data_IF_414855512674
#
_entry.id   IF_414855512674
#
_cell.length_a   1.000
_cell.length_b   1.000
_cell.length_c   1.000
_cell.angle_alpha   90.00
_cell.angle_beta   90.00
_cell.angle_gamma   90.00
#
_symmetry.space_group_name_H-M   'P 1'
#
loop_
_entity.id
_entity.type
_entity.pdbx_description
1 polymer ?
#
# COMPACT_ATOMS: atom_id res chain seq x y z
N UNK A 1 -20.91 45.44 44.60
CA UNK A 1 -19.43 45.18 44.68
C UNK A 1 -19.87 43.55 43.96
N UNK A 2 -19.47 43.17 43.20
CA UNK A 2 -19.93 42.11 42.03
C UNK A 2 -18.31 41.40 41.96
N UNK A 3 -18.02 40.30 43.00
CA UNK A 3 -17.00 39.54 42.71
C UNK A 3 -17.30 38.60 40.91
N UNK A 4 -15.99 39.44 40.25
CA UNK A 4 -15.93 38.53 39.28
C UNK A 4 -15.08 37.74 39.58
N UNK A 5 -15.06 36.28 39.58
CA UNK A 5 -14.48 35.05 39.85
C UNK A 5 -13.10 35.00 38.63
N UNK A 6 -12.25 35.37 39.23
CA UNK A 6 -10.52 35.08 38.19
C UNK A 6 -11.19 33.49 38.06
N UNK A 7 -11.07 33.32 36.96
CA UNK A 7 -10.85 32.06 36.47
C UNK A 7 -9.43 32.00 35.86
N UNK A 8 -8.53 32.17 37.08
CA UNK A 8 -7.31 31.04 36.31
C UNK A 8 -7.06 29.75 35.90
N UNK A 9 -7.62 29.41 34.90
CA UNK A 9 -7.36 28.11 34.65
C UNK A 9 -6.01 28.32 34.73
N UNK A 10 -4.94 27.16 35.31
CA UNK A 10 -4.07 27.18 34.81
C UNK A 10 -3.72 26.55 33.67
N UNK A 11 -2.76 27.51 33.37
CA UNK A 11 -2.02 26.85 32.15
C UNK A 11 -1.23 25.23 32.01
N UNK A 12 -2.07 24.60 30.86
CA UNK A 12 -1.85 23.10 30.64
C UNK A 12 -2.29 23.00 29.29
N UNK A 13 -2.68 24.14 28.37
CA UNK A 13 -3.19 24.38 27.05
C UNK A 13 -2.70 23.58 25.88
N UNK A 14 -3.41 22.17 25.53
CA UNK A 14 -3.53 21.67 24.12
C UNK A 14 -3.10 22.53 23.14
N UNK A 15 -1.32 22.74 23.02
CA UNK A 15 -1.49 22.93 21.34
C UNK A 15 -2.15 22.52 20.25
N UNK A 16 -2.58 23.07 19.43
CA UNK A 16 -3.17 21.88 19.03
C UNK A 16 -3.02 21.24 17.42
N UNK A 17 -2.46 20.02 17.26
CA UNK A 17 -1.70 19.01 16.06
C UNK A 17 -2.34 19.58 14.97
N UNK A 18 -1.76 20.10 13.78
CA UNK A 18 -1.80 20.52 12.39
C UNK A 18 -2.48 18.79 11.88
N UNK A 19 -3.42 18.80 11.35
CA UNK A 19 -4.30 17.57 10.73
C UNK A 19 -4.11 17.21 9.49
N UNK A 20 -3.24 16.41 8.66
CA UNK A 20 -2.96 16.03 7.43
C UNK A 20 -4.22 14.99 7.08
N UNK A 21 -4.68 15.55 5.94
CA UNK A 21 -5.91 15.02 5.30
C UNK A 21 -6.24 14.74 4.19
N UNK A 22 -5.44 14.37 3.45
CA UNK A 22 -5.88 13.83 1.98
C UNK A 22 -4.36 13.38 1.43
N UNK A 23 -3.81 12.83 2.76
CA UNK A 23 -2.84 11.26 2.84
C UNK A 23 -2.71 10.77 3.50
N UNK A 24 -2.67 9.33 3.57
CA UNK A 24 -2.60 8.41 4.92
C UNK A 24 -1.24 8.12 5.02
N UNK A 25 -1.09 7.46 6.05
CA UNK A 25 0.55 6.40 6.22
C UNK A 25 0.33 5.30 5.68
N UNK A 26 1.41 4.83 4.45
CA UNK A 26 1.42 3.57 3.82
C UNK A 26 0.99 3.89 2.33
N UNK A 27 0.20 5.23 2.47
CA UNK A 27 0.13 5.42 0.91
C UNK A 27 0.42 5.29 0.03
N UNK A 28 0.16 4.96 -1.42
CA UNK A 28 1.20 5.36 -2.27
C UNK A 28 0.81 5.88 -3.57
N UNK A 29 1.67 7.38 -3.21
CA UNK A 29 1.07 8.56 -4.58
C UNK A 29 2.17 8.25 -6.03
N UNK A 30 1.01 8.66 -6.95
CA UNK A 30 1.73 8.93 -7.84
C UNK A 30 3.11 9.71 -8.60
N UNK A 31 4.34 9.48 -9.30
CA UNK A 31 5.22 10.23 -9.47
C UNK A 31 5.03 11.46 -9.98
N UNK A 32 4.20 12.14 -9.46
CA UNK A 32 3.71 13.64 -9.66
C UNK A 32 4.62 14.52 -8.83
N UNK A 33 3.76 16.06 -9.21
CA UNK A 33 3.76 17.12 -7.91
C UNK A 33 2.61 16.81 -6.69
N UNK A 34 3.04 16.67 -5.52
CA UNK A 34 1.98 16.32 -4.75
C UNK A 34 1.97 17.43 -3.67
N UNK A 35 0.45 17.83 -3.91
CA UNK A 35 -0.29 18.55 -3.21
C UNK A 35 -0.09 18.00 -1.88
N UNK A 36 0.10 18.22 -0.33
CA UNK A 36 -0.68 18.14 0.84
C UNK A 36 -1.05 19.07 1.24
N UNK A 37 -2.26 18.67 2.41
CA UNK A 37 -2.83 19.76 2.82
C UNK A 37 -3.46 19.46 4.34
N UNK A 38 -3.62 20.42 5.24
CA UNK A 38 -4.06 20.23 6.31
C UNK A 38 -4.63 20.92 7.05
N UNK A 39 -5.25 20.88 8.56
CA UNK A 39 -6.70 21.65 9.03
C UNK A 39 -5.86 22.70 9.23
N UNK A 40 -5.96 24.06 9.18
CA UNK A 40 -5.62 24.87 9.79
C UNK A 40 -6.03 25.29 11.46
N UNK A 41 -4.78 24.97 12.13
CA UNK A 41 -4.91 25.18 13.66
C UNK A 41 -4.18 26.96 14.21
N UNK A 42 -5.25 26.80 15.56
CA UNK A 42 -5.25 28.34 16.07
C UNK A 42 -4.44 28.37 18.00
N UNK A 43 -3.79 29.17 17.81
CA UNK A 43 -3.61 29.10 19.54
C UNK A 43 -4.28 30.52 20.13
N UNK A 44 -5.40 29.96 20.83
CA UNK A 44 -6.53 30.67 21.14
C UNK A 44 -6.62 31.64 19.69
N UNK A 45 -6.75 33.09 19.93
CA UNK A 45 -7.34 33.77 18.37
C UNK A 45 -6.46 33.71 17.28
N UNK A 46 -5.08 33.70 17.15
CA UNK A 46 -3.80 33.54 17.04
C UNK A 46 -3.92 32.38 15.61
N UNK A 47 -3.94 33.26 14.44
CA UNK A 47 -3.35 31.34 13.61
C UNK A 47 -2.00 31.54 13.64
N UNK A 48 -1.65 29.82 12.94
CA UNK A 48 -0.13 29.41 13.20
C UNK A 48 0.55 29.42 12.51
N UNK A 49 1.99 29.94 12.45
CA UNK A 49 2.73 29.86 11.41
C UNK A 49 2.96 28.06 11.04
N UNK A 50 3.24 27.68 9.80
CA UNK A 50 3.55 26.55 9.37
C UNK A 50 5.28 26.16 8.73
N UNK A 51 5.90 25.12 9.19
CA UNK A 51 6.64 25.12 8.42
C UNK A 51 6.50 23.48 8.11
N UNK A 52 7.69 23.18 6.92
CA UNK A 52 7.00 21.58 6.62
C UNK A 52 8.66 21.20 6.40
N UNK A 53 8.75 19.60 6.29
CA UNK A 53 9.93 18.73 6.09
C UNK A 53 9.73 17.88 5.16
N UNK A 54 10.77 17.15 4.18
CA UNK A 54 10.27 15.79 3.62
C UNK A 54 12.18 15.13 3.48
N UNK A 55 11.53 13.92 3.94
CA UNK A 55 12.70 13.49 4.41
C UNK A 55 12.23 11.86 3.45
N UNK A 56 13.84 11.24 2.65
CA UNK A 56 12.97 10.37 1.76
C UNK A 56 13.69 9.44 2.80
N UNK A 57 12.95 8.25 3.28
CA UNK A 57 13.45 7.49 4.91
C UNK A 57 14.13 5.91 3.56
N UNK A 58 13.92 5.32 2.63
CA UNK A 58 14.54 4.80 1.31
C UNK A 58 16.50 4.93 1.61
N UNK A 59 16.71 6.33 1.52
CA UNK A 59 17.86 6.77 1.10
C UNK A 59 18.34 7.34 2.75
N UNK A 60 17.88 7.49 3.43
CA UNK A 60 17.40 8.37 4.42
C UNK A 60 18.13 10.23 4.28
N UNK A 61 17.51 10.76 3.24
CA UNK A 61 18.28 11.97 3.03
C UNK A 61 16.89 12.59 3.66
N UNK A 62 17.46 13.74 4.03
CA UNK A 62 16.37 14.74 4.33
C UNK A 62 16.60 16.04 2.90
N UNK A 63 15.49 16.20 2.30
CA UNK A 63 14.90 17.25 1.15
C UNK A 63 14.42 18.38 1.25
N UNK A 64 13.93 18.52 2.14
CA UNK A 64 13.19 19.83 2.44
C UNK A 64 13.13 19.82 4.09
N UNK A 65 14.35 21.19 4.21
CA UNK A 65 14.43 21.42 5.82
C UNK A 65 13.50 22.81 6.37
N UNK A 66 12.59 22.04 7.07
CA UNK A 66 12.13 23.45 7.78
C UNK A 66 11.60 24.62 6.87
N UNK A 67 11.14 24.15 5.99
CA UNK A 67 10.51 25.54 5.01
C UNK A 67 8.90 25.96 5.20
N UNK A 68 9.27 27.28 5.13
CA UNK A 68 8.06 28.39 5.50
C UNK A 68 6.88 27.57 4.58
N UNK A 69 5.71 27.66 5.01
CA UNK A 69 4.35 27.75 4.62
C UNK A 69 3.12 28.41 4.97
N UNK A 70 2.83 29.50 4.04
CA UNK A 70 2.60 30.83 4.32
C UNK A 70 0.74 29.90 4.30
N UNK A 71 0.45 28.80 3.86
CA UNK A 71 -1.06 28.42 3.41
C UNK A 71 -1.06 26.87 4.36
N UNK A 72 -2.22 26.74 4.69
CA UNK A 72 -2.24 25.49 4.99
C UNK A 72 -2.44 23.90 3.81
N UNK A 73 -1.20 24.27 3.23
CA UNK A 73 -1.18 23.00 2.36
C UNK A 73 0.35 23.61 1.64
N UNK A 74 1.04 22.47 1.06
CA UNK A 74 2.56 22.79 0.45
C UNK A 74 2.80 21.71 -0.64
N UNK A 75 3.33 21.64 -1.78
CA UNK A 75 3.31 21.56 -3.41
C UNK A 75 4.51 21.08 -3.09
N UNK A 76 5.13 19.40 -3.15
CA UNK A 76 6.11 18.48 -3.48
C UNK A 76 6.55 18.69 -4.85
N UNK A 77 7.57 19.47 -5.60
CA UNK A 77 7.68 19.24 -6.80
C UNK A 77 8.15 17.73 -7.09
N UNK A 78 8.32 17.14 -8.02
CA UNK A 78 8.48 15.49 -8.64
C UNK A 78 9.52 15.48 -8.77
N UNK A 79 10.43 16.82 -9.04
CA UNK A 79 11.95 16.39 -8.74
C UNK A 79 12.13 15.65 -7.54
N UNK A 80 12.29 16.06 -6.43
CA UNK A 80 12.26 15.67 -5.15
C UNK A 80 12.15 14.18 -5.04
N UNK A 81 10.97 13.53 -5.88
CA UNK A 81 11.15 12.37 -5.74
C UNK A 81 12.10 11.27 -6.45
N UNK A 82 12.30 10.11 -5.94
CA UNK A 82 12.27 9.17 -6.85
C UNK A 82 11.79 8.03 -6.64
N UNK A 83 11.43 7.21 -7.66
CA UNK A 83 11.07 6.13 -7.68
C UNK A 83 11.40 5.01 -7.29
N UNK A 84 10.06 4.42 -6.21
CA UNK A 84 9.89 3.36 -5.80
C UNK A 84 10.73 3.73 -3.99
N UNK A 85 10.73 4.69 -3.47
CA UNK A 85 11.10 5.46 -2.50
C UNK A 85 10.09 5.25 -1.44
N UNK A 86 10.81 5.90 -0.11
CA UNK A 86 9.42 5.91 0.95
C UNK A 86 9.60 7.24 1.30
N UNK A 87 9.05 7.91 1.86
CA UNK A 87 8.81 9.33 2.16
C UNK A 87 8.49 9.54 3.86
N UNK A 88 8.76 10.79 4.23
CA UNK A 88 7.93 11.16 5.66
C UNK A 88 8.04 12.76 5.10
N UNK A 89 6.71 13.12 5.12
CA UNK A 89 6.15 14.20 5.34
C UNK A 89 5.71 14.89 6.71
N UNK A 90 6.47 15.97 7.47
CA UNK A 90 6.16 16.45 8.14
C UNK A 90 5.56 18.20 8.21
N UNK A 91 4.59 18.57 9.14
CA UNK A 91 4.07 19.45 9.51
C UNK A 91 4.39 20.04 11.00
N UNK A 92 4.89 21.60 11.01
CA UNK A 92 5.31 22.02 12.22
C UNK A 92 4.04 22.89 12.28
N UNK A 93 3.62 22.94 13.30
CA UNK A 93 2.73 24.59 13.80
C UNK A 93 3.24 24.88 14.78
N UNK A 94 3.56 26.06 14.52
CA UNK A 94 4.52 27.27 15.59
C UNK A 94 3.53 28.46 15.79
N UNK A 95 3.15 28.92 17.30
CA UNK A 95 2.62 30.27 17.54
C UNK A 95 3.66 31.54 17.59
N UNK A 96 3.40 32.47 17.79
CA UNK A 96 4.09 33.37 18.50
C UNK A 96 4.53 33.38 19.91
N UNK A 97 4.50 32.75 20.36
CA UNK A 97 5.16 32.56 21.45
C UNK A 97 6.00 31.36 21.91
N UNK A 98 6.45 30.87 20.62
CA UNK A 98 7.04 29.20 20.34
C UNK A 98 6.38 28.33 20.54
N UNK A 99 5.17 28.14 21.12
CA UNK A 99 4.61 26.86 21.17
C UNK A 99 4.56 26.15 19.42
N UNK A 100 5.17 24.39 19.83
CA UNK A 100 4.72 23.70 18.72
C UNK A 100 4.12 22.35 18.35
N UNK A 101 3.08 22.26 17.70
CA UNK A 101 2.88 21.02 17.07
C UNK A 101 3.71 20.19 16.47
N UNK A 102 3.45 19.44 15.94
CA UNK A 102 3.73 18.25 15.15
C UNK A 102 3.12 17.30 14.66
N UNK A 103 2.88 16.96 13.26
CA UNK A 103 2.11 15.82 12.76
C UNK A 103 3.09 15.41 11.46
N UNK A 104 2.82 14.11 11.13
CA UNK A 104 3.83 13.37 9.98
C UNK A 104 2.59 12.51 9.37
N UNK A 105 2.91 12.17 7.89
CA UNK A 105 2.76 11.12 7.14
C UNK A 105 3.90 10.06 6.52
N UNK A 106 3.99 9.28 6.20
CA UNK A 106 4.54 8.13 5.41
C UNK A 106 4.11 7.76 4.70
N UNK A 107 4.77 7.78 3.08
CA UNK A 107 4.13 7.15 1.98
C UNK A 107 4.99 6.77 0.96
N UNK A 108 4.61 5.75 0.08
CA UNK A 108 5.09 5.63 -0.92
C UNK A 108 5.56 6.38 -2.30
N UNK A 109 6.51 6.47 -3.26
CA UNK A 109 6.32 7.26 -4.35
C UNK A 109 6.28 6.39 -5.42
N UNK A 110 5.73 5.59 -6.73
CA UNK A 110 5.49 5.16 -7.66
C UNK A 110 6.72 5.45 -8.53
N UNK A 111 7.86 4.13 -8.77
CA UNK A 111 8.67 4.82 -10.14
C UNK A 111 8.57 4.97 -11.09
N UNK A 112 6.99 4.16 -11.71
CA UNK A 112 6.30 4.35 -12.68
C UNK A 112 4.94 4.87 -12.73
N UNK A 113 5.22 6.60 -13.22
CA UNK A 113 3.58 7.14 -13.45
C UNK A 113 2.11 5.89 -13.07
N UNK A 114 0.94 6.62 -12.65
CA UNK A 114 0.70 5.38 -12.51
C UNK A 114 0.55 3.78 -12.67
N UNK A 115 1.30 3.03 -11.51
CA UNK A 115 0.13 1.95 -11.88
C UNK A 115 -0.89 1.27 -11.93
N UNK A 116 -0.57 0.49 -12.99
CA UNK A 116 -1.85 -0.52 -13.39
C UNK A 116 -2.14 0.25 -14.85
N UNK A 117 -1.64 1.14 -15.35
CA UNK A 117 -1.99 2.07 -16.59
C UNK A 117 -1.91 0.77 -17.78
N UNK A 118 -3.36 1.31 -18.70
CA UNK A 118 -3.45 0.09 -19.80
C UNK A 118 -2.20 -0.28 -20.65
N UNK A 119 -1.68 -1.99 -20.85
CA UNK A 119 -1.04 -2.37 -21.71
C UNK A 119 -1.66 -2.92 -23.01
N UNK A 120 -1.28 -2.81 -24.04
CA UNK A 120 -2.05 -3.51 -25.46
C UNK A 120 -1.77 -4.80 -25.44
N UNK A 121 -0.42 -5.70 -24.74
CA UNK A 121 0.21 -6.44 -25.32
C UNK A 121 0.32 -7.49 -24.42
N UNK A 122 0.72 -8.64 -24.46
CA UNK A 122 0.74 -9.44 -23.28
C UNK A 122 2.57 -9.38 -23.31
N UNK A 123 3.04 -9.01 -24.48
CA UNK A 123 4.57 -8.53 -24.53
C UNK A 123 5.23 -7.46 -24.06
N UNK A 124 4.17 -6.43 -24.10
CA UNK A 124 4.29 -5.24 -23.11
C UNK A 124 3.89 -5.65 -21.30
N UNK A 125 2.35 -6.45 -21.61
CA UNK A 125 2.89 -6.93 -19.96
C UNK A 125 3.95 -7.34 -19.44
N UNK A 126 4.33 -8.57 -19.94
CA UNK A 126 5.74 -9.12 -19.10
C UNK A 126 6.85 -8.63 -19.36
N UNK A 127 7.37 -7.42 -20.38
CA UNK A 127 8.23 -6.41 -20.21
C UNK A 127 7.64 -5.24 -19.35
N UNK A 128 6.86 -4.98 -18.47
CA UNK A 128 7.00 -3.66 -17.89
C UNK A 128 8.37 -3.62 -16.98
N UNK A 129 8.53 -2.45 -16.93
CA UNK A 129 9.91 -2.44 -15.98
C UNK A 129 9.74 -2.58 -14.26
N UNK A 130 8.35 -2.39 -13.85
CA UNK A 130 8.12 -2.46 -12.46
C UNK A 130 8.11 -3.74 -11.92
N UNK A 131 8.66 -4.44 -10.75
CA UNK A 131 8.17 -5.73 -10.39
C UNK A 131 6.95 -5.57 -10.03
N UNK A 132 6.74 -4.41 -8.84
CA UNK A 132 5.99 -3.93 -8.22
C UNK A 132 4.64 -3.94 -9.46
N UNK A 133 4.42 -3.04 -10.07
CA UNK A 133 3.54 -3.13 -11.35
C UNK A 133 2.49 -4.69 -11.81
N UNK A 134 3.62 -5.56 -11.88
CA UNK A 134 3.69 -7.06 -12.55
C UNK A 134 3.02 -7.70 -11.76
N UNK A 135 3.59 -8.07 -10.38
CA UNK A 135 3.14 -8.55 -8.64
C UNK A 135 1.83 -8.14 -8.46
N UNK A 136 1.23 -6.92 -8.85
CA UNK A 136 -0.12 -6.10 -8.13
C UNK A 136 -0.40 -6.87 -9.14
N UNK A 137 -0.52 -6.55 -10.92
CA UNK A 137 -1.26 -7.41 -12.08
C UNK A 137 -1.91 -8.56 -12.13
N UNK A 138 -0.39 -9.42 -11.35
CA UNK A 138 -0.56 -10.67 -11.05
C UNK A 138 -1.76 -11.49 -9.98
N UNK A 139 -1.61 -10.56 -8.71
CA UNK A 139 -2.67 -10.33 -7.42
C UNK A 139 -3.81 -10.08 -7.76
N UNK A 140 -4.24 -9.12 -8.66
CA UNK A 140 -5.22 -8.57 -8.82
C UNK A 140 -6.18 -9.34 -10.19
N UNK A 141 -5.33 -10.11 -11.38
CA UNK A 141 -5.99 -10.74 -12.17
C UNK A 141 -6.43 -11.69 -11.89
N UNK A 142 -5.88 -12.48 -11.16
CA UNK A 142 -5.79 -14.14 -10.12
C UNK A 142 -7.23 -13.63 -9.03
N UNK A 143 -7.60 -12.57 -8.48
CA UNK A 143 -8.02 -12.53 -7.63
C UNK A 143 -8.88 -10.95 -7.84
N UNK A 144 -9.82 -10.49 -8.10
CA UNK A 144 -10.50 -8.73 -8.36
C UNK A 144 -11.51 -8.80 -7.73
N UNK A 145 -11.97 -9.60 -6.73
CA UNK A 145 -12.84 -9.36 -6.36
C UNK A 145 -12.88 -8.30 -5.16
N UNK A 146 -13.81 -7.29 -5.06
CA UNK A 146 -13.46 -5.90 -4.23
C UNK A 146 -14.81 -6.19 -2.80
N UNK A 147 -15.25 -7.50 -2.72
CA UNK A 147 -16.21 -8.00 -1.71
C UNK A 147 -14.92 -7.92 -0.32
N UNK A 148 -15.67 -7.05 0.65
CA UNK A 148 -14.73 -7.20 2.37
C UNK A 148 -15.93 -6.79 2.75
N UNK A 149 -15.08 -7.76 3.96
CA UNK A 149 -15.82 -8.20 5.41
C UNK A 149 -16.64 -7.04 5.91
N UNK A 150 -17.90 -8.29 5.98
CA UNK A 150 -19.10 -7.77 6.07
C UNK A 150 -20.37 -9.20 7.35
N UNK A 151 -19.95 -8.73 8.48
CA UNK A 151 -20.81 -9.84 9.44
C UNK A 151 -20.31 -11.35 10.23
N UNK A 152 -19.01 -11.17 10.28
CA UNK A 152 -18.63 -12.37 11.50
C UNK A 152 -17.63 -13.19 10.49
N UNK A 153 -17.53 -14.01 9.53
CA UNK A 153 -17.19 -14.90 8.42
C UNK A 153 -16.03 -13.95 7.80
N UNK A 154 -14.65 -14.34 7.00
CA UNK A 154 -14.48 -13.65 6.00
C UNK A 154 -14.56 -14.46 4.71
N UNK A 155 -15.00 -13.23 4.20
CA UNK A 155 -15.56 -13.32 2.65
C UNK A 155 -14.33 -13.01 1.68
N UNK A 156 -14.28 -13.18 0.32
CA UNK A 156 -13.80 -14.39 -0.86
C UNK A 156 -12.57 -13.50 -1.39
N UNK A 157 -12.58 -11.90 -1.47
CA UNK A 157 -11.92 -11.01 -2.48
C UNK A 157 -10.45 -10.84 -1.55
N UNK A 158 -10.55 -10.69 -0.57
CA UNK A 158 -9.63 -10.41 0.75
C UNK A 158 -8.38 -11.67 0.77
N UNK A 159 -9.21 -12.51 1.04
CA UNK A 159 -8.73 -13.79 1.27
C UNK A 159 -7.80 -14.63 -0.02
N UNK A 160 -8.21 -14.48 -1.32
CA UNK A 160 -7.88 -14.60 -2.06
C UNK A 160 -6.54 -13.87 -2.57
N UNK A 161 -6.60 -12.57 -2.68
CA UNK A 161 -5.55 -11.88 -2.86
C UNK A 161 -4.31 -12.16 -1.82
N UNK A 162 -4.62 -12.42 -0.89
CA UNK A 162 -3.25 -12.90 0.41
C UNK A 162 -3.27 -14.35 -0.04
N UNK A 163 -3.73 -15.36 -0.81
CA UNK A 163 -4.14 -16.25 -1.13
C UNK A 163 -2.20 -16.75 -2.31
N UNK A 164 -2.86 -15.62 -3.32
CA UNK A 164 -2.26 -15.55 -4.19
C UNK A 164 -0.81 -14.74 -3.90
N UNK A 165 -0.50 -13.80 -3.19
CA UNK A 165 0.14 -13.03 -2.91
C UNK A 165 1.35 -13.95 -2.12
N UNK A 166 0.75 -14.66 -1.21
CA UNK A 166 1.13 -15.72 -0.39
C UNK A 166 2.07 -16.85 -1.06
N UNK A 167 1.45 -17.46 -2.01
CA UNK A 167 1.95 -18.21 -2.48
C UNK A 167 2.97 -17.82 -3.71
N UNK A 168 3.14 -16.69 -4.31
CA UNK A 168 4.01 -16.19 -4.50
C UNK A 168 5.40 -15.89 -3.91
N UNK A 169 5.17 -15.27 -2.85
CA UNK A 169 6.35 -15.19 -1.29
C UNK A 169 6.90 -17.07 -1.18
N UNK A 170 5.96 -17.74 -0.71
CA UNK A 170 6.57 -19.50 -0.19
C UNK A 170 7.20 -19.91 -1.96
N UNK A 171 6.77 -19.54 -3.05
CA UNK A 171 7.59 -20.03 -4.13
C UNK A 171 8.87 -19.51 -4.32
N UNK A 172 9.02 -17.65 -4.17
CA UNK A 172 10.26 -17.33 -4.33
C UNK A 172 11.57 -17.67 -3.26
N UNK A 173 10.62 -18.63 -1.30
CA UNK A 173 11.55 -18.82 -0.84
C UNK A 173 11.81 -20.62 -1.07
N UNK A 174 11.26 -21.30 -2.17
CA UNK A 174 11.38 -22.46 -2.04
C UNK A 174 12.43 -22.94 -3.13
N UNK A 175 13.49 -23.88 -2.32
CA UNK A 175 14.48 -24.74 -3.59
C UNK A 175 14.32 -25.64 -4.49
N UNK A 176 12.43 -25.57 -4.89
CA UNK A 176 12.46 -26.61 -5.97
C UNK A 176 12.38 -25.90 -7.26
N UNK A 177 13.07 -26.80 -7.93
CA UNK A 177 13.22 -26.60 -9.45
C UNK A 177 11.66 -26.01 -10.59
N UNK A 178 11.20 -26.65 -9.44
CA UNK A 178 9.39 -26.13 -9.95
C UNK A 178 9.19 -25.02 -10.03
N UNK A 179 10.00 -23.94 -9.30
CA UNK A 179 9.69 -22.91 -9.00
C UNK A 179 10.80 -21.77 -9.70
N UNK A 180 9.89 -21.20 -11.04
CA UNK A 180 11.03 -20.33 -11.36
C UNK A 180 11.66 -19.06 -10.84
N UNK A 181 12.90 -19.29 -10.57
CA UNK A 181 13.59 -18.17 -10.36
C UNK A 181 13.85 -17.26 -8.44
N UNK A 182 14.32 -16.47 -8.50
CA UNK A 182 14.81 -15.85 -6.95
C UNK A 182 14.03 -14.46 -7.15
N UNK A 183 13.66 -14.09 -8.18
CA UNK A 183 12.89 -12.44 -7.79
C UNK A 183 11.12 -12.71 -8.06
N UNK A 184 10.36 -12.19 -6.95
CA UNK A 184 8.68 -12.21 -7.35
C UNK A 184 8.40 -12.18 -8.84
N UNK A 185 9.19 -11.29 -9.63
CA UNK A 185 8.87 -11.52 -11.24
C UNK A 185 8.97 -12.43 -11.86
N UNK A 186 10.27 -13.34 -11.55
CA UNK A 186 10.12 -14.15 -12.31
C UNK A 186 9.45 -15.56 -11.95
N UNK A 187 8.74 -15.90 -10.58
CA UNK A 187 7.73 -16.71 -10.45
C UNK A 187 6.56 -16.32 -10.72
N UNK A 188 6.13 -14.87 -10.98
CA UNK A 188 4.74 -14.56 -11.68
C UNK A 188 4.92 -14.66 -13.05
N UNK A 189 6.15 -14.41 -14.01
CA UNK A 189 6.22 -14.19 -15.53
C UNK A 189 5.96 -16.44 -15.88
N UNK A 190 6.14 -16.73 -14.59
CA UNK A 190 6.93 -18.03 -15.29
C UNK A 190 5.76 -19.41 -15.83
N UNK A 191 6.07 -19.77 -17.39
CA UNK A 191 4.82 -20.25 -17.48
C UNK A 191 4.07 -21.65 -16.48
N UNK A 192 2.33 -20.95 -16.38
CA UNK A 192 1.59 -21.79 -16.45
C UNK A 192 1.66 -21.85 -14.81
N UNK A 193 2.27 -21.01 -14.28
CA UNK A 193 2.22 -20.49 -12.55
C UNK A 193 1.01 -19.84 -12.19
N UNK A 194 0.42 -18.35 -13.39
CA UNK A 194 -0.48 -17.78 -13.25
C UNK A 194 -0.86 -17.44 -14.42
N UNK A 195 -1.77 -17.96 -14.64
CA UNK A 195 -2.90 -17.60 -16.05
C UNK A 195 -3.39 -15.91 -16.22
N UNK A 196 -3.26 -15.85 -14.92
CA UNK A 196 -3.84 -13.94 -15.44
C UNK A 196 -2.75 -13.21 -15.55
N UNK A 197 -1.23 -13.35 -15.85
CA UNK A 197 0.12 -13.01 -16.37
C UNK A 197 0.33 -13.99 -17.61
N UNK A 198 0.02 -14.83 -17.62
CA UNK A 198 0.80 -15.45 -18.84
C UNK A 198 0.22 -15.88 -20.46
N UNK A 199 -1.20 -15.81 -19.78
CA UNK A 199 -2.35 -15.93 -20.96
C UNK A 199 -3.13 -14.61 -21.40
N UNK A 200 -3.49 -13.98 -20.43
CA UNK A 200 -4.17 -12.95 -19.88
C UNK A 200 -5.91 -13.44 -20.37
N UNK A 201 -6.39 -14.06 -19.62
CA UNK A 201 -6.98 -15.57 -19.66
C UNK A 201 -8.83 -14.10 -19.85
N UNK A 202 -8.45 -13.11 -18.73
CA UNK A 202 -9.76 -11.97 -18.38
C UNK A 202 -9.39 -10.45 -18.61
N UNK A 203 -8.27 -10.63 -19.32
CA UNK A 203 -7.51 -8.89 -19.84
C UNK A 203 -7.40 -8.44 -18.73
N UNK A 204 -7.52 -8.51 -17.28
CA UNK A 204 -7.29 -7.38 -16.04
C UNK A 204 -6.33 -7.81 -15.77
N UNK A 205 -5.01 -8.25 -16.23
CA UNK A 205 -3.70 -7.70 -16.05
C UNK A 205 -2.96 -6.53 -16.85
N UNK A 206 -3.78 -6.74 -18.32
CA UNK A 206 -3.59 -5.95 -18.91
C UNK A 206 -4.21 -4.30 -18.76
N UNK A 207 -5.12 -4.46 -18.67
CA UNK A 207 -6.12 -3.41 -17.95
C UNK A 207 -6.71 -3.45 -16.70
N UNK A 208 -5.91 -3.33 -15.91
CA UNK A 208 -6.70 -3.47 -14.38
C UNK A 208 -7.62 -2.04 -14.17
N UNK A 209 -8.53 -1.89 -13.21
CA UNK A 209 -9.49 -1.01 -12.81
C UNK A 209 -9.01 -0.61 -11.53
N UNK A 210 -8.12 0.44 -11.97
CA UNK A 210 -7.14 0.97 -10.98
C UNK A 210 -7.92 1.66 -9.29
N UNK A 211 -9.33 2.27 -10.19
CA UNK A 211 -10.50 2.82 -8.89
C UNK A 211 -10.68 1.61 -7.61
N UNK A 212 -10.85 0.22 -7.73
CA UNK A 212 -11.34 -0.34 -7.46
C UNK A 212 -10.78 -0.76 -5.97
N UNK A 213 -11.79 -1.47 -4.92
CA UNK A 213 -10.59 -1.46 -3.93
C UNK A 213 -9.75 -2.96 -3.60
N UNK A 214 -9.80 -3.96 -5.15
CA UNK A 214 -9.07 -4.93 -5.25
C UNK A 214 -7.80 -4.35 -5.70
N UNK A 215 -7.88 -3.90 -6.77
CA UNK A 215 -6.24 -3.40 -7.31
C UNK A 215 -5.65 -2.37 -6.14
N UNK A 216 -6.66 -1.76 -5.11
CA UNK A 216 -5.34 -1.07 -4.37
C UNK A 216 -4.98 -2.00 -3.42
N UNK A 217 -5.30 -3.14 -2.95
CA UNK A 217 -4.75 -4.12 -1.86
C UNK A 217 -3.79 -4.87 -2.68
N UNK A 218 -4.13 -5.38 -3.97
CA UNK A 218 -3.12 -6.04 -4.42
C UNK A 218 -1.49 -4.99 -4.99
N UNK A 219 -1.78 -3.66 -5.14
CA UNK A 219 -1.00 -3.07 -5.09
C UNK A 219 0.23 -2.55 -3.58
N UNK A 220 -1.08 -2.62 -2.74
CA UNK A 220 -0.34 -2.81 -1.65
C UNK A 220 0.33 -3.87 -1.30
N UNK A 221 0.08 -5.43 -1.51
CA UNK A 221 0.74 -6.63 -1.11
C UNK A 221 1.90 -6.33 -2.43
N UNK A 222 1.69 -6.30 -3.23
CA UNK A 222 2.86 -6.25 -3.73
C UNK A 222 4.28 -5.32 -3.38
N UNK A 223 3.80 -3.64 -3.52
CA UNK A 223 5.05 -3.08 -2.23
C UNK A 223 5.57 -3.80 -1.27
N UNK A 224 4.59 -4.22 -0.59
CA UNK A 224 5.30 -5.19 1.28
C UNK A 224 5.94 -6.04 0.30
N UNK A 225 5.69 -7.15 -0.10
CA UNK A 225 6.54 -7.96 -1.09
C UNK A 225 7.51 -7.72 -1.52
N UNK A 226 7.70 -6.74 -2.45
CA UNK A 226 9.17 -5.90 -3.08
C UNK A 226 9.97 -5.68 -1.97
N UNK A 227 9.23 -4.89 -1.36
CA UNK A 227 10.37 -4.16 -0.06
C UNK A 227 10.69 -5.30 1.07
N UNK A 228 10.16 -6.72 0.92
CA UNK A 228 10.99 -7.45 1.70
C UNK A 228 10.11 -7.10 3.29
N UNK A 229 9.03 -6.82 3.36
CA UNK A 229 7.90 -6.31 4.31
C UNK A 229 7.51 -7.57 5.08
N UNK A 230 8.30 -8.72 5.13
CA UNK A 230 6.99 -9.69 5.15
C UNK A 230 6.49 -9.86 6.75
N UNK A 231 7.17 -9.39 8.02
CA UNK A 231 6.76 -9.26 9.07
C UNK A 231 5.33 -8.58 9.04
N UNK A 232 5.09 -7.63 8.33
CA UNK A 232 4.36 -6.80 8.11
C UNK A 232 3.07 -7.86 7.11
N UNK A 233 3.25 -8.54 6.22
CA UNK A 233 2.73 -9.44 5.65
C UNK A 233 1.55 -10.81 6.60
N UNK A 234 2.92 -11.22 7.54
CA UNK A 234 2.42 -12.46 8.65
C UNK A 234 1.65 -12.12 9.30
N UNK A 235 1.24 -10.36 9.77
CA UNK A 235 0.15 -9.99 10.49
C UNK A 235 -0.98 -9.30 9.99
N UNK A 236 -1.12 -9.32 8.98
CA UNK A 236 -2.52 -9.24 8.15
C UNK A 236 -2.81 -9.92 7.09
N UNK A 237 -1.90 -11.08 6.82
CA UNK A 237 -2.39 -12.38 6.45
C UNK A 237 -2.50 -13.68 6.96
N UNK A 238 -3.54 -14.63 7.25
CA UNK A 238 -4.10 -15.26 8.33
C UNK A 238 -3.14 -16.59 8.39
N UNK A 239 -2.61 -16.92 8.99
CA UNK A 239 -2.46 -17.89 9.34
C UNK A 239 -2.09 -19.10 8.63
N UNK A 240 -3.67 -19.83 8.60
CA UNK A 240 -3.62 -20.91 7.52
C UNK A 240 -3.13 -20.61 6.28
N UNK A 241 -3.11 -19.73 5.66
CA UNK A 241 -2.52 -19.34 4.18
C UNK A 241 -0.86 -19.48 4.59
N UNK A 242 -0.38 -19.21 5.79
CA UNK A 242 0.84 -18.71 5.43
C UNK A 242 2.11 -19.92 5.20
N UNK A 243 1.93 -21.21 5.15
CA UNK A 243 2.50 -22.37 4.57
C UNK A 243 1.91 -22.89 3.32
N UNK A 244 1.40 -22.54 2.60
CA UNK A 244 1.36 -22.79 1.47
C UNK A 244 1.94 -22.22 0.16
N UNK A 245 1.81 -23.51 -1.01
CA UNK A 245 2.58 -23.13 -2.24
C UNK A 245 1.65 -23.21 -3.52
N UNK A 246 0.41 -23.21 -2.92
CA UNK A 246 -0.86 -23.50 -3.96
C UNK A 246 -1.46 -23.02 -3.64
N UNK A 247 -2.81 -22.66 -4.59
CA UNK A 247 -4.28 -22.14 -4.43
C UNK A 247 -5.15 -22.41 -5.52
N UNK A 248 -6.09 -23.42 -5.21
CA UNK A 248 -7.32 -23.50 -6.66
C UNK A 248 -8.77 -22.17 -5.96
N UNK A 249 -8.79 -22.09 -6.95
CA UNK A 249 -10.82 -21.93 -6.41
C UNK A 249 -11.91 -23.02 -6.68
N UNK A 250 -12.94 -22.88 -5.78
CA UNK A 250 -13.07 -24.34 -5.81
C UNK A 250 -13.74 -25.08 -6.82
N UNK A 251 -14.87 -24.14 -7.98
CA UNK A 251 -14.92 -24.87 -9.52
C UNK A 251 -13.61 -25.81 -9.65
N UNK A 252 -12.76 -26.07 -9.19
CA UNK A 252 -11.85 -26.84 -9.59
C UNK A 252 -11.74 -28.39 -8.39
N UNK A 253 -12.42 -28.39 -7.32
CA UNK A 253 -12.55 -29.40 -6.39
C UNK A 253 -12.24 -30.67 -6.76
N UNK A 254 -13.17 -30.74 -8.02
CA UNK A 254 -12.91 -32.24 -8.78
C UNK A 254 -12.51 -32.64 -9.53
N UNK A 255 -10.72 -32.06 -9.56
CA UNK A 255 -9.57 -32.33 -10.39
C UNK A 255 -8.98 -33.66 -9.25
N UNK A 256 -8.94 -34.57 -9.84
CA UNK A 256 -8.35 -35.65 -9.37
C UNK A 256 -6.90 -36.00 -8.68
N UNK A 257 -5.94 -35.26 -9.49
CA UNK A 257 -4.90 -34.22 -8.87
C UNK A 257 -4.82 -33.65 -8.01
N UNK A 258 -5.45 -33.10 -7.48
CA UNK A 258 -5.91 -32.27 -6.08
C UNK A 258 -6.39 -32.80 -4.89
N UNK A 259 -5.11 -33.17 -3.72
CA UNK A 259 -5.30 -34.17 -2.66
C UNK A 259 -6.34 -33.47 -1.87
N UNK A 260 -6.48 -33.97 -0.30
CA UNK A 260 -7.49 -33.21 0.56
C UNK A 260 -7.03 -31.77 0.93
N UNK A 261 -8.11 -31.37 -0.08
CA UNK A 261 -8.14 -29.53 0.51
C UNK A 261 -8.28 -29.04 1.60
N UNK A 262 -7.44 -28.16 1.85
CA UNK A 262 -8.47 -26.90 3.07
C UNK A 262 -8.58 -26.01 3.00
N UNK A 263 -9.65 -25.89 3.17
CA UNK A 263 -10.61 -24.78 3.29
C UNK A 263 -10.69 -23.79 3.92
N UNK A 264 -10.10 -22.42 3.03
CA UNK A 264 -9.77 -21.04 3.81
C UNK A 264 -10.66 -19.80 3.58
N UNK A 265 -11.49 -20.17 2.70
CA UNK A 265 -12.55 -19.55 2.09
C UNK A 265 -13.80 -19.93 1.71
N UNK A 266 -14.99 -20.00 1.69
CA UNK A 266 -16.34 -20.89 0.69
C UNK A 266 -15.33 -21.04 -0.57
N UNK A 267 -14.57 -20.42 -1.34
CA UNK A 267 -13.85 -19.99 -2.49
C UNK A 267 -12.83 -20.66 -3.34
N UNK A 268 -11.97 -20.31 -2.03
CA UNK A 268 -10.48 -20.64 -1.97
C UNK A 268 -9.77 -21.72 -1.06
N UNK A 269 -9.08 -23.01 -1.70
CA UNK A 269 -8.74 -24.10 -1.34
C UNK A 269 -6.98 -23.89 -1.70
N UNK A 270 -6.62 -24.44 -0.47
CA UNK A 270 -5.32 -24.78 0.01
C UNK A 270 -4.76 -26.46 0.22
N UNK A 271 -3.69 -26.67 -0.99
CA UNK A 271 -3.46 -28.14 -0.37
C UNK A 271 -2.01 -27.67 0.36
N UNK A 272 -1.83 -29.16 0.71
CA UNK A 272 0.04 -29.78 1.28
C UNK A 272 0.33 -30.77 -0.44
N UNK A 273 1.34 -30.25 -0.43
CA UNK A 273 1.83 -31.47 -1.09
C UNK A 273 3.00 -31.92 -0.39
#
# INVERSE_FOLDING_TARGET
MNNKKDNTVSRGEYFPKPEINNISNGEIVNYNDLSIKWKHVYYGSYPCSYYVSLRNLTTNLLLIKSEYSPTSGYTIPKSLFTGNHVYRFAVKAADYMNHTAWSQVEFGVSSSGNFGLPVNTLNELKNLPSEIDIVARTIYGECDDERTYTGGLPYYGEYGQYSVAWTIINRKYNSSSDYYGQSYKSIVLAPSQYVAITEDENGLCRHPNTSTLAWKRSLELAHLMVNNNQDVLKKIIPNVILDRMHFFAKTYINNPHIGNPIVVSDNVFFYWV
#
